data_IF_862331741729
#
_entry.id   IF_862331741729
#
_cell.length_a   1.000
_cell.length_b   1.000
_cell.length_c   1.000
_cell.angle_alpha   90.00
_cell.angle_beta   90.00
_cell.angle_gamma   90.00
#
_symmetry.space_group_name_H-M   'P 1'
#
loop_
_entity.id
_entity.type
_entity.pdbx_description
1 polymer ?
#
# COMPACT_ATOMS: atom_id res chain seq x y z
N UNK A 1 -58.98 -15.33 -1.80
CA UNK A 1 -58.17 -14.11 -2.22
C UNK A 1 -56.87 -14.19 -2.57
N UNK A 2 -56.15 -14.43 -3.46
CA UNK A 2 -54.74 -14.51 -3.86
C UNK A 2 -53.88 -13.34 -3.45
N UNK A 3 -53.24 -13.60 -2.47
CA UNK A 3 -52.20 -13.01 -1.82
C UNK A 3 -51.38 -12.36 -2.44
N UNK A 4 -51.03 -10.85 -2.63
CA UNK A 4 -50.14 -9.76 -3.68
C UNK A 4 -48.25 -9.86 -3.12
N UNK A 5 -48.23 -10.56 -4.17
CA UNK A 5 -46.44 -10.84 -3.94
C UNK A 5 -46.09 -9.74 -2.99
N UNK A 6 -45.46 -10.11 -1.69
CA UNK A 6 -44.58 -8.95 -0.81
C UNK A 6 -42.89 -9.14 -1.51
N UNK A 7 -42.59 -7.58 -1.19
CA UNK A 7 -41.36 -7.45 -1.51
C UNK A 7 -41.21 -6.85 -3.13
N UNK A 8 -41.31 -6.05 -3.69
CA UNK A 8 -40.64 -5.35 -4.62
C UNK A 8 -39.10 -4.73 -3.43
N UNK A 9 -38.22 -5.00 -3.39
CA UNK A 9 -37.04 -4.67 -2.63
C UNK A 9 -36.60 -3.05 -3.38
N UNK A 10 -37.04 -2.17 -2.01
CA UNK A 10 -37.38 -0.58 -2.29
C UNK A 10 -35.77 -0.06 -2.67
N UNK A 11 -34.51 -0.76 -2.71
CA UNK A 11 -33.08 -0.87 -2.59
C UNK A 11 -32.84 -1.80 -3.57
N UNK A 12 -32.18 -1.26 -5.34
CA UNK A 12 -31.46 -1.78 -5.77
C UNK A 12 -29.70 -2.01 -5.06
N UNK A 13 -29.94 -3.41 -4.83
CA UNK A 13 -28.53 -3.64 -4.31
C UNK A 13 -27.24 -4.13 -5.01
N UNK A 14 -26.99 -3.65 -6.22
CA UNK A 14 -26.22 -4.08 -7.23
C UNK A 14 -26.33 -2.51 -7.97
N UNK A 15 -26.12 -1.57 -8.04
CA UNK A 15 -26.32 -0.08 -8.69
C UNK A 15 -24.33 -0.02 -9.23
N UNK A 16 -24.55 0.45 -10.28
CA UNK A 16 -23.47 0.72 -11.36
C UNK A 16 -22.81 2.43 -10.40
N UNK A 17 -21.27 2.00 -10.13
CA UNK A 17 -20.53 3.43 -9.81
C UNK A 17 -19.82 3.53 -10.91
N UNK A 18 -19.61 4.95 -10.98
CA UNK A 18 -18.58 5.43 -11.91
C UNK A 18 -17.37 5.38 -11.11
N UNK A 19 -16.12 5.86 -11.91
CA UNK A 19 -15.14 5.70 -11.50
C UNK A 19 -14.81 6.45 -10.43
N UNK A 20 -15.41 7.78 -10.50
CA UNK A 20 -15.06 8.68 -9.51
C UNK A 20 -15.41 8.28 -7.79
N UNK A 21 -16.83 7.69 -7.95
CA UNK A 21 -17.52 7.08 -6.68
C UNK A 21 -16.70 5.96 -6.38
N UNK A 22 -16.35 5.35 -7.11
CA UNK A 22 -15.35 4.18 -6.58
C UNK A 22 -14.16 4.34 -6.01
N UNK A 23 -13.65 5.23 -6.61
CA UNK A 23 -12.66 6.01 -6.08
C UNK A 23 -12.56 7.01 -4.66
N UNK A 24 -13.87 7.65 -4.97
CA UNK A 24 -14.12 8.25 -3.33
C UNK A 24 -14.28 7.39 -2.35
N UNK A 25 -14.94 5.99 -2.83
CA UNK A 25 -15.22 4.99 -1.52
C UNK A 25 -13.59 3.83 -1.32
N UNK A 26 -12.90 3.97 -1.92
CA UNK A 26 -11.66 3.81 -0.97
C UNK A 26 -11.19 4.06 -0.11
N UNK A 27 -11.44 3.37 0.59
CA UNK A 27 -11.25 3.61 2.21
C UNK A 27 -9.91 3.62 2.65
N UNK A 28 -8.89 4.07 2.48
CA UNK A 28 -7.25 3.74 2.32
C UNK A 28 -6.80 3.50 3.89
N UNK A 29 -7.61 3.96 4.84
CA UNK A 29 -7.54 3.90 5.92
C UNK A 29 -6.61 2.69 6.91
N UNK A 30 -6.18 2.24 6.18
CA UNK A 30 -5.14 0.88 6.50
C UNK A 30 -4.24 1.22 7.91
N UNK A 31 -4.28 2.58 8.56
CA UNK A 31 -3.65 3.08 9.28
C UNK A 31 -4.18 3.00 11.07
N UNK A 32 -5.38 3.37 10.37
CA UNK A 32 -6.69 3.42 11.96
C UNK A 32 -7.88 2.34 11.34
N UNK A 33 -7.74 1.93 10.34
CA UNK A 33 -8.30 0.16 10.50
C UNK A 33 -8.34 -0.60 11.94
N UNK A 34 -8.40 -0.96 12.82
CA UNK A 34 -8.74 -1.66 13.66
C UNK A 34 -8.91 -2.71 12.68
N UNK A 35 -8.78 -3.91 12.02
CA UNK A 35 -9.02 -4.82 11.52
C UNK A 35 -8.91 -5.73 12.67
N UNK A 36 -10.31 -6.56 12.29
CA UNK A 36 -9.92 -7.97 12.62
C UNK A 36 -8.68 -8.78 11.91
N UNK A 37 -7.75 -8.04 12.35
CA UNK A 37 -5.96 -8.43 12.03
C UNK A 37 -6.60 -10.10 12.69
N UNK A 38 -6.42 -11.01 11.41
CA UNK A 38 -6.77 -11.95 11.93
C UNK A 38 -6.01 -12.73 13.23
N UNK A 39 -6.29 -13.45 14.11
CA UNK A 39 -5.10 -14.08 14.83
C UNK A 39 -4.03 -14.05 14.84
N UNK A 40 -2.92 -13.37 15.58
CA UNK A 40 -1.37 -13.56 15.11
C UNK A 40 -1.73 -15.28 15.02
N UNK A 41 -0.88 -15.28 13.64
CA UNK A 41 0.28 -16.61 13.30
C UNK A 41 -0.14 -17.66 14.83
N UNK A 42 -1.09 -18.99 14.70
CA UNK A 42 -0.39 -19.77 15.69
C UNK A 42 1.04 -19.95 15.68
N UNK A 43 1.20 -19.65 16.63
CA UNK A 43 2.94 -19.49 17.33
C UNK A 43 4.29 -20.08 16.22
N UNK A 44 3.83 -20.97 15.52
CA UNK A 44 3.93 -21.56 14.38
C UNK A 44 4.38 -20.91 12.70
N UNK A 45 3.19 -20.51 12.57
CA UNK A 45 3.67 -20.09 11.16
C UNK A 45 3.66 -18.49 11.09
N UNK A 46 3.97 -18.19 9.52
CA UNK A 46 4.24 -16.71 9.27
C UNK A 46 3.24 -15.89 8.31
N UNK A 47 3.21 -14.97 8.09
CA UNK A 47 1.85 -14.01 7.44
C UNK A 47 2.20 -14.58 6.37
N UNK A 48 3.19 -14.63 5.89
CA UNK A 48 3.79 -14.89 4.31
C UNK A 48 3.07 -16.43 3.71
N UNK A 49 3.35 -17.53 4.65
CA UNK A 49 2.63 -18.59 4.90
C UNK A 49 1.30 -18.82 4.88
N UNK A 50 0.97 -18.46 5.22
CA UNK A 50 -0.44 -17.86 5.51
C UNK A 50 -1.41 -17.14 4.19
N UNK A 51 -0.28 -16.50 3.62
CA UNK A 51 -0.44 -16.02 2.53
C UNK A 51 -0.86 -16.36 1.21
N UNK A 52 0.35 -17.44 1.31
CA UNK A 52 0.29 -18.84 0.15
C UNK A 52 -0.16 -19.55 0.39
N UNK A 53 -0.66 -20.10 1.57
CA UNK A 53 -2.07 -21.28 1.69
C UNK A 53 -3.68 -20.36 1.15
N UNK A 54 -3.66 -19.27 1.83
CA UNK A 54 -4.95 -18.68 0.83
C UNK A 54 -4.97 -18.60 -0.29
N UNK A 55 -3.81 -17.87 -1.14
CA UNK A 55 -3.83 -18.17 -2.25
C UNK A 55 -3.73 -19.20 -3.32
N UNK A 56 -3.33 -20.10 -3.08
CA UNK A 56 -3.64 -21.78 -3.13
C UNK A 56 -4.74 -22.23 -4.31
N UNK A 57 -5.82 -21.45 -2.59
CA UNK A 57 -7.13 -21.92 -3.16
C UNK A 57 -8.08 -20.92 -3.70
N UNK A 58 -7.54 -19.58 -3.87
CA UNK A 58 -8.02 -19.01 -4.38
C UNK A 58 -7.48 -18.04 -6.38
N UNK A 59 -6.29 -18.73 -6.48
CA UNK A 59 -5.84 -18.32 -7.68
C UNK A 59 -5.18 -19.68 -8.69
N UNK A 60 -5.72 -19.63 -9.56
CA UNK A 60 -5.25 -20.98 -10.46
C UNK A 60 -4.98 -20.23 -11.88
N UNK A 61 -4.67 -19.30 -12.00
CA UNK A 61 -4.17 -18.85 -13.00
C UNK A 61 -2.37 -19.20 -13.20
N UNK A 62 -2.07 -19.55 -14.40
CA UNK A 62 -0.36 -19.97 -14.67
C UNK A 62 0.34 -19.40 -13.95
N UNK A 63 0.31 -17.95 -14.30
CA UNK A 63 0.96 -17.21 -13.28
C UNK A 63 1.69 -17.36 -11.82
N UNK A 64 0.03 -17.53 -10.98
CA UNK A 64 0.43 -17.86 -9.70
C UNK A 64 1.17 -19.51 -9.84
N UNK A 65 0.48 -20.59 -10.18
CA UNK A 65 1.11 -21.90 -9.96
C UNK A 65 2.82 -21.43 -10.56
N UNK A 66 3.10 -20.99 -11.15
CA UNK A 66 4.61 -20.68 -11.79
C UNK A 66 5.53 -19.92 -10.50
N UNK A 67 4.75 -18.78 -10.01
CA UNK A 67 5.78 -18.55 -8.77
C UNK A 67 5.40 -19.01 -7.35
N UNK A 68 4.38 -20.03 -7.39
CA UNK A 68 4.08 -21.00 -6.27
C UNK A 68 5.31 -22.33 -6.69
N UNK A 69 5.37 -21.94 -7.29
CA UNK A 69 6.77 -23.56 -8.16
C UNK A 69 7.82 -22.66 -8.28
N UNK A 70 8.48 -21.43 -7.93
CA UNK A 70 9.36 -21.10 -7.54
C UNK A 70 10.36 -20.88 -6.56
N UNK A 71 8.93 -20.49 -5.36
CA UNK A 71 8.87 -20.46 -4.00
C UNK A 71 9.43 -21.66 -3.51
N UNK A 72 8.65 -22.53 -3.88
CA UNK A 72 9.12 -24.08 -3.42
C UNK A 72 8.49 -24.13 -2.58
N UNK A 73 8.29 -25.87 -1.91
CA UNK A 73 7.47 -26.17 -1.13
C UNK A 73 8.54 -26.44 -0.10
N UNK A 74 9.71 -26.15 -0.06
CA UNK A 74 10.78 -26.02 1.57
C UNK A 74 10.23 -25.08 1.69
N UNK A 75 9.47 -23.97 2.03
CA UNK A 75 9.35 -22.84 2.56
C UNK A 75 8.40 -23.24 3.30
N UNK A 76 8.51 -23.49 5.19
CA UNK A 76 7.56 -23.98 5.82
C UNK A 76 7.61 -23.16 6.95
N UNK A 77 8.36 -22.00 7.27
CA UNK A 77 8.34 -21.66 8.51
C UNK A 77 9.32 -20.14 8.25
N UNK A 78 9.57 -19.29 9.22
CA UNK A 78 10.48 -18.10 9.54
C UNK A 78 11.84 -18.26 8.77
N UNK A 79 12.22 -19.12 9.43
CA UNK A 79 14.25 -19.19 9.61
C UNK A 79 14.46 -19.73 7.94
N UNK A 80 13.14 -20.69 7.24
CA UNK A 80 13.45 -21.14 5.47
C UNK A 80 13.11 -19.46 5.17
N UNK A 81 11.95 -18.72 5.09
CA UNK A 81 11.98 -17.14 4.33
C UNK A 81 13.32 -16.28 4.81
N UNK A 82 13.70 -16.31 6.33
CA UNK A 82 15.20 -15.57 6.27
C UNK A 82 16.13 -16.01 5.22
N UNK A 83 16.78 -17.44 5.12
CA UNK A 83 17.62 -17.90 4.87
C UNK A 83 17.57 -18.15 3.47
N UNK A 84 16.13 -17.81 2.36
CA UNK A 84 16.19 -17.67 0.81
C UNK A 84 15.32 -16.31 0.88
N UNK A 85 15.47 -15.36 1.67
CA UNK A 85 15.17 -13.87 1.48
C UNK A 85 15.27 -13.37 0.32
N UNK A 86 16.68 -13.33 -0.49
CA UNK A 86 16.65 -12.79 -1.36
C UNK A 86 16.27 -13.22 -3.18
N UNK A 87 16.19 -14.49 -2.88
CA UNK A 87 15.82 -15.32 -3.69
C UNK A 87 13.76 -15.38 -3.86
N UNK A 88 13.13 -15.19 -2.82
CA UNK A 88 11.85 -14.66 -2.52
C UNK A 88 11.31 -13.23 -2.81
N UNK A 89 12.35 -12.46 -2.38
CA UNK A 89 12.22 -11.02 -3.48
C UNK A 89 12.52 -10.80 -4.57
N UNK A 90 13.78 -11.31 -5.42
CA UNK A 90 13.87 -10.98 -6.61
C UNK A 90 12.64 -12.04 -7.38
N UNK A 91 11.61 -12.98 -6.75
CA UNK A 91 10.34 -13.89 -7.56
C UNK A 91 9.62 -12.92 -7.76
N UNK A 92 9.07 -12.33 -5.95
CA UNK A 92 8.44 -11.31 -6.28
C UNK A 92 8.40 -10.31 -7.05
N UNK A 93 9.67 -9.54 -6.91
CA UNK A 93 9.95 -8.52 -7.82
C UNK A 93 9.72 -8.90 -9.18
N UNK A 94 10.02 -10.16 -9.66
CA UNK A 94 9.61 -10.22 -10.83
C UNK A 94 8.10 -10.56 -11.83
N UNK A 95 7.59 -11.22 -10.86
CA UNK A 95 6.11 -11.10 -11.10
C UNK A 95 5.23 -9.81 -11.13
N UNK A 96 5.75 -8.93 -10.15
CA UNK A 96 5.02 -7.69 -9.56
C UNK A 96 5.62 -6.71 -11.00
N UNK A 97 6.25 -6.82 -11.84
CA UNK A 97 7.01 -6.69 -13.05
C UNK A 97 6.38 -7.16 -14.40
N UNK A 98 5.96 -8.04 -14.06
CA UNK A 98 5.41 -8.77 -15.41
C UNK A 98 4.14 -8.04 -15.38
N UNK A 99 4.11 -7.37 -16.81
CA UNK A 99 2.51 -7.12 -17.27
C UNK A 99 1.85 -7.72 -17.49
N UNK A 100 0.56 -7.15 -17.25
CA UNK A 100 -0.76 -8.04 -17.66
C UNK A 100 -1.10 -9.79 -16.47
N UNK A 101 -0.11 -9.79 -15.31
CA UNK A 101 0.25 -10.77 -14.45
C UNK A 101 -1.14 -11.11 -14.07
N UNK A 102 -1.94 -11.79 -14.01
CA UNK A 102 -3.16 -12.62 -13.67
C UNK A 102 -3.12 -12.39 -12.09
N UNK A 103 -2.04 -12.85 -11.53
CA UNK A 103 -1.24 -13.34 -10.28
C UNK A 103 -1.45 -12.10 -9.40
N UNK A 104 -0.85 -10.83 -9.72
CA UNK A 104 -0.69 -9.94 -9.07
C UNK A 104 -1.58 -9.06 -8.10
N UNK A 105 -2.83 -9.46 -7.95
CA UNK A 105 -3.50 -9.78 -6.39
C UNK A 105 -2.52 -10.51 -5.35
N UNK A 106 -2.18 -11.45 -5.79
CA UNK A 106 -2.01 -12.78 -4.81
C UNK A 106 -0.30 -12.05 -4.77
N UNK A 107 0.48 -11.39 -5.12
CA UNK A 107 1.89 -11.44 -5.40
C UNK A 107 2.04 -9.76 -4.35
N UNK A 108 1.01 -9.07 -4.22
CA UNK A 108 0.73 -7.66 -3.58
C UNK A 108 0.42 -8.05 -1.99
N UNK A 109 -0.12 -8.88 -1.96
CA UNK A 109 -1.00 -9.44 -0.97
C UNK A 109 0.69 -10.41 0.20
N UNK A 110 1.15 -11.50 -0.93
CA UNK A 110 2.51 -11.98 -0.46
C UNK A 110 3.40 -10.87 -0.08
N UNK A 111 3.72 -9.87 -0.70
CA UNK A 111 4.75 -8.64 -0.65
C UNK A 111 4.06 -8.27 0.89
N UNK A 112 3.00 -7.83 0.79
CA UNK A 112 2.88 -7.03 2.14
C UNK A 112 2.63 -8.13 3.53
N UNK A 113 2.72 -9.58 3.16
CA UNK A 113 3.03 -10.54 4.22
C UNK A 113 4.29 -10.58 4.79
N UNK A 114 5.59 -10.54 3.51
CA UNK A 114 6.59 -11.23 3.40
C UNK A 114 7.30 -9.84 4.35
N UNK A 115 6.83 -8.68 4.06
CA UNK A 115 7.43 -7.46 4.50
C UNK A 115 7.03 -7.09 5.82
N UNK A 116 6.05 -7.57 6.48
CA UNK A 116 5.51 -7.83 7.92
C UNK A 116 6.29 -8.90 8.73
N UNK A 117 6.51 -10.02 7.82
CA UNK A 117 7.68 -10.97 9.08
C UNK A 117 8.96 -10.95 8.81
N UNK A 118 9.62 -10.08 7.88
CA UNK A 118 11.35 -9.97 7.80
C UNK A 118 11.34 -8.76 8.47
N UNK A 119 10.08 -7.28 7.89
CA UNK A 119 10.44 -5.74 8.98
C UNK A 119 11.58 -5.25 8.32
N UNK A 120 13.30 -5.26 9.19
CA UNK A 120 14.00 -4.50 8.52
C UNK A 120 14.49 -5.05 7.97
N UNK A 121 14.85 -6.50 7.76
CA UNK A 121 15.58 -7.19 6.51
C UNK A 121 15.03 -7.15 5.09
N UNK A 122 13.37 -6.67 5.25
CA UNK A 122 12.54 -5.72 3.95
C UNK A 122 12.94 -4.58 3.53
N UNK A 123 13.42 -4.09 4.25
CA UNK A 123 13.57 -2.33 4.24
C UNK A 123 14.87 -2.01 3.17
N UNK A 124 15.90 -2.88 2.64
CA UNK A 124 16.84 -2.25 1.71
C UNK A 124 16.12 -2.69 0.61
N UNK A 125 15.03 -3.41 0.47
CA UNK A 125 14.64 -4.11 -1.17
C UNK A 125 13.22 -3.17 -0.93
N UNK A 126 12.78 -2.43 -0.08
CA UNK A 126 11.44 -1.67 -0.12
C UNK A 126 11.14 -0.85 -1.40
N UNK A 127 12.61 0.06 -1.90
CA UNK A 127 12.67 0.86 -3.02
C UNK A 127 12.45 0.34 -4.28
N UNK A 128 12.71 -1.48 -4.61
CA UNK A 128 12.40 -1.89 -5.53
C UNK A 128 10.86 -2.34 -6.16
N UNK A 129 9.97 -2.49 -4.72
CA UNK A 129 9.20 -2.90 -4.65
C UNK A 129 8.11 -1.80 -4.81
N UNK A 130 8.69 -0.57 -4.24
CA UNK A 130 7.54 0.82 -4.62
C UNK A 130 7.71 1.03 -6.07
N UNK A 131 9.39 1.15 -6.73
CA UNK A 131 9.16 1.37 -7.96
C UNK A 131 8.19 0.20 -9.02
N UNK A 132 8.32 -0.93 -8.43
CA UNK A 132 7.58 -1.88 -9.52
C UNK A 132 6.05 -1.29 -9.07
N UNK A 133 5.63 -1.32 -7.80
CA UNK A 133 4.10 -1.21 -7.45
C UNK A 133 3.55 0.05 -8.20
N UNK A 134 4.14 1.38 -7.85
CA UNK A 134 3.98 2.24 -8.97
C UNK A 134 3.93 2.32 -10.61
N UNK A 135 4.18 1.72 -11.00
CA UNK A 135 4.00 1.24 -12.36
C UNK A 135 2.14 0.87 -13.29
N UNK A 136 1.91 0.19 -11.77
CA UNK A 136 0.59 0.05 -12.38
C UNK A 136 -0.42 0.91 -11.63
N UNK A 137 0.10 2.07 -11.17
CA UNK A 137 -0.52 3.14 -10.51
C UNK A 137 -1.58 3.80 -11.80
N UNK A 138 -1.07 3.42 -12.76
CA UNK A 138 -1.83 4.60 -14.35
C UNK A 138 -3.02 3.50 -14.66
N UNK A 139 -3.51 2.61 -14.02
CA UNK A 139 -4.53 1.61 -14.22
C UNK A 139 -5.86 2.72 -14.16
N UNK A 140 -6.45 1.87 -15.22
CA UNK A 140 -8.37 2.10 -14.81
C UNK A 140 -9.11 1.57 -13.94
N UNK A 141 -8.57 0.52 -14.07
CA UNK A 141 -9.37 -0.55 -13.02
C UNK A 141 -9.37 -0.13 -11.11
N UNK A 142 -10.54 0.20 -11.09
CA UNK A 142 -10.85 0.73 -9.69
C UNK A 142 -10.78 -0.39 -8.82
N UNK A 143 -10.51 -1.50 -9.26
CA UNK A 143 -10.05 -3.04 -7.70
C UNK A 143 -8.82 -3.03 -7.65
N UNK A 144 -8.00 -2.99 -9.18
CA UNK A 144 -6.70 -3.13 -8.75
C UNK A 144 -5.85 -2.24 -8.01
N UNK A 145 -6.52 -0.86 -8.83
CA UNK A 145 -6.15 0.40 -8.25
C UNK A 145 -6.35 0.14 -6.31
N UNK A 146 -6.86 -0.02 -5.55
CA UNK A 146 -7.34 -0.36 -4.21
C UNK A 146 -6.20 -1.30 -3.73
N UNK A 147 -6.28 -2.67 -4.54
CA UNK A 147 -5.28 -3.36 -4.07
C UNK A 147 -3.48 -2.96 -3.91
N UNK A 148 -3.27 -2.23 -5.19
CA UNK A 148 -2.26 -1.38 -4.57
C UNK A 148 -1.94 -0.18 -4.34
N UNK A 149 -3.12 0.52 -3.66
CA UNK A 149 -3.14 1.24 -2.76
C UNK A 149 -2.80 0.78 -1.52
N UNK A 150 -3.88 -0.30 -1.12
CA UNK A 150 -3.86 -0.61 0.09
C UNK A 150 -2.32 -1.84 0.24
N UNK A 151 -1.81 -1.80 -1.16
CA UNK A 151 -0.43 -2.46 -0.79
C UNK A 151 0.50 -1.54 0.30
N UNK A 152 0.47 -0.68 -1.05
CA UNK A 152 1.52 0.52 -0.33
C UNK A 152 1.16 1.08 1.30
N UNK A 153 -0.43 1.21 1.39
CA UNK A 153 -0.39 1.70 2.94
C UNK A 153 -0.11 0.92 4.00
N UNK A 154 -0.07 -0.56 3.74
CA UNK A 154 0.55 -1.45 4.57
C UNK A 154 1.59 -1.39 4.66
N UNK A 155 2.47 -1.53 3.81
CA UNK A 155 4.01 -1.72 3.27
C UNK A 155 4.92 -0.39 4.52
N UNK A 156 3.76 0.72 4.42
CA UNK A 156 3.88 2.12 5.32
C UNK A 156 3.81 1.74 6.78
N UNK A 157 2.65 0.87 6.79
CA UNK A 157 2.26 0.92 8.26
C UNK A 157 3.09 -0.18 8.67
N UNK A 158 3.71 -1.14 8.12
CA UNK A 158 5.12 -2.19 8.75
C UNK A 158 6.17 -1.42 8.89
N UNK A 159 6.36 -0.50 8.00
CA UNK A 159 7.52 -0.28 7.64
C UNK A 159 8.09 1.11 8.17
N UNK A 160 7.55 1.93 9.04
CA UNK A 160 7.11 3.17 9.19
C UNK A 160 8.75 3.24 10.08
N UNK A 161 8.93 2.69 11.26
CA UNK A 161 10.12 2.53 11.92
C UNK A 161 11.15 2.68 11.26
N UNK A 162 11.33 2.09 9.93
CA UNK A 162 12.76 2.76 9.65
C UNK A 162 12.45 3.54 8.33
N UNK A 163 11.60 4.06 7.68
CA UNK A 163 11.59 4.60 7.40
C UNK A 163 11.49 6.55 7.70
N UNK A 164 11.38 6.63 8.61
CA UNK A 164 11.35 7.63 9.34
C UNK A 164 12.85 8.14 9.79
N UNK A 165 13.20 6.63 9.83
CA UNK A 165 14.90 7.20 10.23
C UNK A 165 15.91 7.63 8.76
N UNK A 166 15.24 7.44 7.69
CA UNK A 166 15.60 7.68 6.15
C UNK A 166 14.98 8.77 5.41
N UNK A 167 14.25 9.75 6.00
CA UNK A 167 12.93 10.27 5.88
C UNK A 167 13.55 10.99 4.40
N UNK A 168 14.58 11.43 3.91
CA UNK A 168 14.88 11.97 2.73
C UNK A 168 14.81 11.40 1.30
N UNK A 169 15.42 10.22 1.66
CA UNK A 169 15.59 9.22 0.76
C UNK A 169 14.05 8.68 0.27
N UNK A 170 13.40 8.58 0.96
CA UNK A 170 11.71 8.00 0.98
C UNK A 170 11.17 9.31 0.55
N UNK A 171 11.59 10.29 0.90
CA UNK A 171 10.84 11.53 0.49
C UNK A 171 11.22 11.74 -1.42
N UNK A 172 12.20 11.63 -1.64
CA UNK A 172 12.51 11.41 -3.10
C UNK A 172 11.94 10.21 -3.44
N UNK A 173 11.82 8.80 -3.48
CA UNK A 173 11.55 7.91 -3.98
C UNK A 173 9.99 8.22 -4.32
N UNK A 174 9.17 8.61 -3.57
CA UNK A 174 7.96 9.38 -3.04
C UNK A 174 7.37 10.73 -4.11
N UNK A 175 8.40 11.37 -4.29
CA UNK A 175 8.27 12.73 -4.61
C UNK A 175 7.69 12.76 -5.69
N UNK A 176 7.78 11.49 -7.07
CA UNK A 176 7.39 11.02 -8.35
C UNK A 176 5.74 10.85 -8.53
N UNK A 177 5.03 10.67 -6.94
CA UNK A 177 3.81 10.45 -6.73
C UNK A 177 3.20 11.71 -6.58
N UNK A 178 3.89 13.31 -6.48
CA UNK A 178 3.40 14.66 -5.74
C UNK A 178 3.16 15.29 -6.99
N UNK A 179 3.46 14.84 -8.30
CA UNK A 179 3.71 15.47 -9.56
C UNK A 179 2.21 16.14 -9.64
N UNK A 180 2.13 17.00 -10.50
CA UNK A 180 0.71 18.15 -10.82
C UNK A 180 0.19 16.81 -12.19
N UNK A 181 0.72 16.61 -12.73
CA UNK A 181 0.89 15.61 -13.96
C UNK A 181 0.09 13.85 -13.61
N UNK A 182 0.27 13.61 -12.19
CA UNK A 182 -0.36 12.40 -11.67
C UNK A 182 -1.99 12.55 -11.89
N UNK A 183 -2.67 11.58 -11.93
CA UNK A 183 -4.17 11.41 -11.50
C UNK A 183 -4.59 12.14 -10.12
N UNK A 184 -5.34 12.64 -9.87
CA UNK A 184 -5.81 13.34 -8.77
C UNK A 184 -5.80 12.46 -7.28
N UNK A 185 -5.95 11.25 -7.96
CA UNK A 185 -6.04 10.37 -6.77
C UNK A 185 -5.33 9.34 -6.05
N UNK A 186 -4.33 9.29 -7.20
CA UNK A 186 -2.50 9.01 -6.82
C UNK A 186 -2.18 10.00 -5.95
N UNK A 187 -2.05 11.38 -6.13
CA UNK A 187 -1.77 12.14 -5.63
C UNK A 187 -2.30 12.12 -4.09
N UNK A 188 -3.80 12.16 -3.65
CA UNK A 188 -4.51 12.19 -2.67
C UNK A 188 -3.96 10.86 -2.07
N UNK A 189 -3.72 9.78 -2.41
CA UNK A 189 -3.23 9.16 -1.57
C UNK A 189 -2.08 9.23 -1.13
N UNK A 190 -0.93 9.43 -2.06
CA UNK A 190 0.29 9.98 -1.61
C UNK A 190 0.50 10.95 -0.88
N UNK A 191 -0.26 11.94 -0.80
CA UNK A 191 -0.43 13.04 0.31
C UNK A 191 -0.93 12.90 1.66
N UNK A 192 -1.74 11.79 1.88
CA UNK A 192 -2.24 10.81 3.04
C UNK A 192 -1.22 10.10 3.52
N UNK A 193 -0.73 9.53 2.74
CA UNK A 193 -0.17 8.03 3.35
C UNK A 193 1.34 8.76 3.57
N UNK A 194 2.01 10.12 3.09
CA UNK A 194 3.45 11.00 3.45
C UNK A 194 2.90 11.68 4.57
N UNK A 195 1.71 12.15 4.96
CA UNK A 195 1.38 12.85 6.23
C UNK A 195 1.37 12.08 7.42
N UNK A 196 0.87 11.27 7.14
CA UNK A 196 1.11 9.52 8.51
C UNK A 196 2.64 9.56 8.97
N UNK A 197 3.53 9.65 7.65
CA UNK A 197 5.17 8.91 7.66
C UNK A 197 5.69 10.46 8.38
N UNK A 198 5.33 11.51 7.42
CA UNK A 198 5.77 12.99 8.69
C UNK A 198 5.69 13.43 9.63
N UNK A 199 4.28 13.28 10.57
CA UNK A 199 3.56 13.33 11.67
C UNK A 199 4.70 12.66 12.81
N UNK A 200 5.34 11.37 12.01
CA UNK A 200 6.34 10.47 12.79
C UNK A 200 7.89 10.86 12.93
N UNK A 201 8.31 11.94 12.01
CA UNK A 201 9.31 12.78 12.04
C UNK A 201 9.66 13.49 13.19
N UNK A 202 10.79 13.29 13.78
CA UNK A 202 10.95 14.37 15.28
C UNK A 202 11.76 15.20 14.79
N UNK A 203 12.75 15.67 13.59
CA UNK A 203 13.36 17.17 13.42
C UNK A 203 12.25 17.30 11.69
N UNK A 204 11.15 18.00 12.26
CA UNK A 204 10.14 18.36 11.14
C UNK A 204 10.72 19.58 10.32
N UNK A 205 11.84 20.39 11.30
CA UNK A 205 12.21 21.97 10.32
C UNK A 205 13.32 21.02 9.69
N UNK A 206 14.38 20.60 10.02
CA UNK A 206 15.14 19.90 8.71
C UNK A 206 14.42 19.25 7.48
N UNK A 207 13.73 18.48 8.09
CA UNK A 207 12.77 17.51 7.01
C UNK A 207 12.19 18.62 5.62
N UNK A 208 11.57 19.52 6.29
CA UNK A 208 10.55 20.81 5.69
C UNK A 208 11.63 21.65 4.68
N UNK A 209 12.99 21.72 5.47
CA UNK A 209 13.96 23.09 4.74
C UNK A 209 14.41 22.06 3.53
N UNK A 210 14.58 20.57 3.70
CA UNK A 210 14.75 19.59 2.93
C UNK A 210 13.62 19.70 1.55
N UNK A 211 12.64 19.30 1.94
CA UNK A 211 11.54 19.45 0.95
C UNK A 211 11.52 20.74 0.51
N UNK A 212 11.77 21.89 0.84
CA UNK A 212 11.39 23.09 0.23
C UNK A 212 12.79 23.27 -0.78
N UNK A 213 13.81 22.70 -0.46
CA UNK A 213 15.06 22.86 -1.00
C UNK A 213 15.04 21.86 -2.27
N UNK A 214 14.45 20.46 -2.62
CA UNK A 214 13.72 19.90 -3.47
C UNK A 214 12.95 20.89 -4.24
N UNK A 215 11.90 21.21 -4.00
CA UNK A 215 10.81 22.05 -4.61
C UNK A 215 11.64 23.23 -5.39
N UNK A 216 12.74 23.50 -5.01
CA UNK A 216 13.03 24.33 -5.70
C UNK A 216 13.82 24.52 -7.11
N UNK A 217 14.20 22.96 -7.22
CA UNK A 217 14.89 21.78 -8.01
C UNK A 217 13.65 21.57 -9.03
N UNK A 218 12.28 20.89 -8.25
CA UNK A 218 11.41 20.88 -9.06
C UNK A 218 9.90 21.45 -9.00
N UNK A 219 9.41 22.64 -9.80
CA UNK A 219 8.55 23.39 -9.13
C UNK A 219 7.16 22.28 -9.49
N UNK A 220 7.37 21.19 -10.34
CA UNK A 220 6.15 21.00 -10.68
C UNK A 220 5.72 19.85 -9.39
N UNK A 221 6.00 19.87 -8.14
CA UNK A 221 5.64 18.96 -7.37
C UNK A 221 4.83 20.42 -6.00
N UNK A 222 4.79 21.73 -6.58
CA UNK A 222 4.42 22.32 -5.56
C UNK A 222 3.36 22.13 -5.23
N UNK A 223 1.89 21.68 -6.20
CA UNK A 223 0.91 21.96 -5.26
C UNK A 223 0.90 20.38 -4.62
N UNK A 224 1.54 19.29 -4.67
CA UNK A 224 1.26 18.08 -4.34
C UNK A 224 1.87 18.34 -3.14
N UNK A 225 3.32 18.82 -2.80
CA UNK A 225 3.65 19.30 -1.25
C UNK A 225 2.69 20.63 -0.57
N UNK A 226 2.16 21.45 -1.26
CA UNK A 226 0.94 22.00 -0.51
C UNK A 226 0.10 21.63 -0.04
N UNK A 227 -0.83 20.29 -0.54
CA UNK A 227 -1.43 19.47 -0.25
C UNK A 227 -0.96 18.45 1.21
N UNK A 228 0.42 17.88 0.89
CA UNK A 228 0.76 17.21 2.10
C UNK A 228 1.13 18.02 3.16
N UNK A 229 1.23 19.23 3.28
CA UNK A 229 1.26 19.88 4.37
C UNK A 229 0.13 20.53 5.13
N UNK A 230 -0.84 20.62 4.31
CA UNK A 230 -2.09 20.60 4.62
C UNK A 230 -2.92 18.99 5.11
N UNK A 231 -2.52 18.42 4.82
CA UNK A 231 -2.92 16.81 5.36
C UNK A 231 -1.59 16.58 6.81
N UNK A 232 -0.50 17.17 6.41
CA UNK A 232 0.52 16.49 7.78
C UNK A 232 -0.53 17.56 9.20
N UNK A 233 -1.21 18.74 8.83
CA UNK A 233 -1.71 19.76 9.78
C UNK A 233 -3.06 19.50 10.15
N UNK A 234 -3.99 18.66 9.49
CA UNK A 234 -5.45 18.21 9.44
C UNK A 234 -5.35 17.19 9.95
N UNK A 235 -6.40 17.17 11.19
CA UNK A 235 -6.57 15.88 12.05
C UNK A 235 -8.40 15.60 11.88
N UNK A 236 -8.76 14.74 12.47
CA UNK A 236 -9.77 14.04 12.02
C UNK A 236 -11.27 15.32 13.19
N UNK A 237 -12.28 14.80 12.02
CA UNK A 237 -13.78 15.39 12.59
C UNK A 237 -13.45 17.27 12.61
N UNK A 238 -12.92 17.70 11.68
CA UNK A 238 -12.27 19.76 11.42
C UNK A 238 -11.62 19.66 12.26
N UNK A 239 -10.66 18.93 13.12
CA UNK A 239 -9.95 19.06 14.25
C UNK A 239 -8.36 19.37 13.62
N UNK A 240 -7.67 20.38 14.04
CA UNK A 240 -5.75 20.22 13.69
C UNK A 240 -5.10 18.96 14.69
N UNK A 241 -4.19 18.00 14.06
CA UNK A 241 -3.54 17.51 14.06
C UNK A 241 -2.45 17.74 15.59
N UNK A 242 -2.55 16.99 16.59
CA UNK A 242 -1.72 17.47 17.75
C UNK A 242 -0.38 17.72 17.57
N UNK A 243 0.40 17.43 16.20
CA UNK A 243 1.50 17.66 15.70
C UNK A 243 1.55 19.39 15.31
N UNK A 244 0.60 19.73 15.00
CA UNK A 244 0.71 21.40 14.34
C UNK A 244 1.26 22.16 14.84
N UNK A 245 1.39 21.92 16.51
CA UNK A 245 2.50 23.05 16.99
C UNK A 245 3.86 22.80 17.00
N UNK A 246 4.21 21.32 16.04
CA UNK A 246 5.87 21.31 15.54
C UNK A 246 5.71 21.56 14.60
N UNK A 247 4.31 21.84 13.74
CA UNK A 247 5.12 22.31 12.05
C UNK A 247 4.68 23.43 11.59
#
# INVERSE_FOLDING_TARGET
MKDKPVSHKNQNTFKFLTFAERISNINIDVIHQIGKISASPDEANTFFLEAIEKWVDLNYTQDYGELQKEIGPEIRNLSQIVFRQDEIIEILLKYLKKEDSLALDAVLELTVALARDLQFDFYPHFPKFFSAITLHLSTKDTELLEKLFTCLAYLFKFLWRYMVKDMKNVYRLFSSLLRESNREHIRIFAVESFAFLIRKVQDKEDLFSFIFKELQLKPEHSIGVGQLFFEVVKGVKEQFHSCTENV
#
